data_IF_294950755052
#
_entry.id   IF_294950755052
#
_cell.length_a   1.000
_cell.length_b   1.000
_cell.length_c   1.000
_cell.angle_alpha   90.00
_cell.angle_beta   90.00
_cell.angle_gamma   90.00
#
_symmetry.space_group_name_H-M   'P 1'
#
loop_
_entity.id
_entity.type
_entity.pdbx_description
1 polymer ?
#
# COMPACT_ATOMS: atom_id res chain seq x y z
N UNK A 1 -11.24 -9.55 -0.37
CA UNK A 1 -9.78 -8.81 -0.79
C UNK A 1 -9.90 -7.71 -0.34
N UNK A 2 -8.93 -7.58 1.04
CA UNK A 2 -7.91 -5.73 0.79
C UNK A 2 -6.92 -5.84 0.08
N UNK A 3 -6.92 -4.62 -0.12
CA UNK A 3 -5.79 -4.17 -0.97
C UNK A 3 -4.73 -3.49 0.21
N UNK A 4 -3.32 -3.55 -0.02
CA UNK A 4 -2.75 -2.75 0.85
C UNK A 4 -1.73 -1.54 0.19
N UNK A 5 -1.56 -0.49 0.94
CA UNK A 5 -0.64 0.46 0.65
C UNK A 5 0.38 0.82 1.23
N UNK A 6 1.22 1.35 0.72
CA UNK A 6 2.78 1.20 0.77
C UNK A 6 3.42 1.37 2.19
N UNK A 7 2.54 2.55 3.43
CA UNK A 7 2.82 2.70 4.55
C UNK A 7 2.59 1.49 5.64
N UNK A 8 1.61 0.45 4.85
CA UNK A 8 1.61 -0.06 5.58
C UNK A 8 2.80 -1.40 5.72
N UNK A 9 3.40 -1.42 4.29
CA UNK A 9 4.60 -2.11 4.57
C UNK A 9 6.29 -1.73 4.67
N UNK A 10 6.26 -0.54 4.60
CA UNK A 10 7.27 0.74 5.66
C UNK A 10 6.75 0.54 7.31
N UNK A 11 6.16 0.58 7.62
CA UNK A 11 5.77 0.50 8.96
C UNK A 11 5.92 -1.18 9.52
N UNK A 12 5.88 -2.25 9.14
CA UNK A 12 6.09 -3.81 9.05
C UNK A 12 7.50 -3.68 9.08
N UNK A 13 8.18 -3.09 8.58
CA UNK A 13 10.08 -3.70 8.71
C UNK A 13 10.67 -2.34 9.35
N UNK A 14 9.67 -1.30 10.42
CA UNK A 14 10.53 -0.10 10.95
C UNK A 14 11.23 -0.68 12.21
N UNK A 15 12.31 -0.25 12.63
CA UNK A 15 12.70 -0.70 13.98
C UNK A 15 12.71 0.62 14.80
N UNK A 16 11.95 1.98 14.36
CA UNK A 16 12.04 2.78 15.68
C UNK A 16 11.15 2.74 16.64
N UNK A 17 11.29 2.81 17.80
CA UNK A 17 10.80 3.07 19.15
C UNK A 17 9.19 3.41 18.96
N UNK A 18 9.20 4.63 18.38
CA UNK A 18 8.14 5.18 18.59
C UNK A 18 6.95 4.83 17.34
N UNK A 19 7.61 3.76 16.86
CA UNK A 19 6.31 3.20 15.55
C UNK A 19 6.64 1.77 15.72
N UNK A 20 6.72 1.46 17.19
CA UNK A 20 6.56 -0.10 17.46
C UNK A 20 5.32 -0.94 17.31
N UNK A 21 4.11 0.13 17.89
CA UNK A 21 2.39 -0.82 17.59
C UNK A 21 2.35 -0.44 16.24
N UNK A 22 2.08 0.40 15.44
CA UNK A 22 2.00 0.16 14.04
C UNK A 22 2.96 -0.70 13.15
N UNK A 23 4.27 -0.55 13.47
CA UNK A 23 5.32 -2.12 13.03
C UNK A 23 4.24 -3.58 13.41
N UNK A 24 3.93 -3.84 14.67
CA UNK A 24 2.93 -4.96 14.97
C UNK A 24 1.99 -4.98 14.15
N UNK A 25 1.21 -4.21 14.47
CA UNK A 25 -0.24 -3.70 13.60
C UNK A 25 -0.21 -4.23 12.43
N UNK A 26 0.53 -3.18 11.88
CA UNK A 26 1.04 -3.63 9.94
C UNK A 26 1.41 -5.35 9.80
N UNK A 27 2.33 -6.12 10.64
CA UNK A 27 2.89 -7.29 10.57
C UNK A 27 1.59 -8.50 10.70
N UNK A 28 0.71 -7.68 11.34
CA UNK A 28 -0.31 -8.71 11.54
C UNK A 28 -1.31 -8.92 10.77
N UNK A 29 -1.55 -7.63 9.72
CA UNK A 29 -2.27 -7.66 8.72
C UNK A 29 -1.81 -8.20 8.02
N UNK A 30 -0.50 -8.41 7.42
CA UNK A 30 0.64 -9.00 6.14
C UNK A 30 0.66 -10.46 6.96
N UNK A 31 0.01 -11.09 7.58
CA UNK A 31 0.21 -12.45 8.39
C UNK A 31 -1.01 -12.86 7.47
N UNK A 32 -2.22 -12.36 6.95
CA UNK A 32 -3.37 -12.28 6.03
C UNK A 32 -3.18 -13.08 4.82
N UNK A 33 -3.54 -13.70 4.11
CA UNK A 33 -3.18 -14.67 2.78
C UNK A 33 -4.18 -14.00 2.10
N UNK A 34 -5.63 -13.33 2.56
CA UNK A 34 -6.98 -12.49 1.61
C UNK A 34 -6.08 -11.48 1.06
N UNK A 35 -4.43 -10.93 0.42
CA UNK A 35 -4.37 -9.25 0.44
C UNK A 35 -3.74 -9.38 -0.90
N UNK A 36 -3.78 -8.11 -1.46
CA UNK A 36 -3.20 -7.40 -2.78
C UNK A 36 -2.76 -6.57 -2.81
N UNK A 37 -1.73 -6.37 -3.48
CA UNK A 37 -0.87 -4.86 -3.77
C UNK A 37 -0.59 -4.69 -4.90
N UNK A 38 0.04 -3.51 -5.39
CA UNK A 38 0.10 -3.39 -6.67
C UNK A 38 1.94 -3.05 -7.25
N UNK A 39 2.25 -3.31 -8.23
CA UNK A 39 3.72 -2.79 -8.89
C UNK A 39 4.00 -1.69 -8.42
N UNK A 40 3.29 -0.66 -8.52
CA UNK A 40 3.13 0.55 -7.97
C UNK A 40 3.39 0.61 -6.40
N UNK A 41 3.05 -0.01 -5.53
CA UNK A 41 3.01 -0.28 -4.03
C UNK A 41 4.48 -0.75 -3.54
N UNK A 42 4.93 -1.91 -4.84
CA UNK A 42 6.74 -2.59 -4.72
C UNK A 42 7.38 -1.60 -4.60
N UNK A 43 7.13 -0.31 -5.86
CA UNK A 43 8.02 0.51 -6.04
C UNK A 43 7.83 1.42 -5.19
N UNK A 44 7.31 1.65 -4.84
CA UNK A 44 7.59 2.83 -3.71
C UNK A 44 8.14 2.17 -2.23
N UNK A 45 7.65 1.14 -2.12
CA UNK A 45 8.57 0.43 -1.10
C UNK A 45 10.06 0.20 -1.30
N UNK A 46 10.60 -0.11 -2.21
CA UNK A 46 11.79 -0.01 -2.51
C UNK A 46 12.31 1.20 -2.34
N UNK A 47 12.14 2.19 -3.66
CA UNK A 47 12.33 3.64 -3.46
C UNK A 47 12.97 4.37 -1.54
N UNK A 48 11.71 3.81 -1.15
CA UNK A 48 11.31 4.55 0.40
C UNK A 48 12.35 3.82 0.86
N UNK A 49 12.15 2.43 1.18
CA UNK A 49 13.15 1.47 2.20
C UNK A 49 14.34 1.45 2.28
N UNK A 50 15.04 2.05 0.82
CA UNK A 50 16.15 2.11 1.10
C UNK A 50 17.24 3.30 0.39
N UNK A 51 16.32 4.59 0.64
CA UNK A 51 16.72 6.26 0.88
C UNK A 51 17.47 6.11 2.23
N UNK A 52 18.84 6.88 1.70
CA UNK A 52 19.80 6.86 2.35
C UNK A 52 19.79 7.94 4.18
N UNK A 53 18.26 8.56 3.44
CA UNK A 53 17.54 9.59 4.59
C UNK A 53 16.92 9.33 5.36
N UNK A 54 16.43 8.00 5.19
CA UNK A 54 15.86 7.48 5.66
C UNK A 54 16.15 6.67 7.20
N UNK A 55 15.51 6.74 8.53
CA UNK A 55 16.68 5.65 9.65
C UNK A 55 16.64 4.57 9.43
N UNK A 56 17.90 4.17 9.22
CA UNK A 56 17.87 2.30 9.06
C UNK A 56 17.63 2.07 7.90
N UNK A 57 18.04 2.81 6.74
CA UNK A 57 17.35 2.61 5.08
C UNK A 57 18.00 0.70 5.02
N UNK A 58 17.19 0.07 4.43
CA UNK A 58 17.41 -1.68 4.11
C UNK A 58 18.75 -1.03 3.03
N UNK A 59 19.18 -2.33 2.94
CA UNK A 59 20.00 -2.42 1.93
C UNK A 59 19.37 -3.30 0.44
N UNK A 60 20.29 -2.69 -0.75
CA UNK A 60 18.95 -3.63 -1.82
C UNK A 60 18.59 -5.14 -1.43
N UNK A 61 19.65 -5.75 -1.32
CA UNK A 61 19.60 -7.33 -1.42
C UNK A 61 18.21 -7.43 0.38
N UNK A 62 18.16 -6.91 1.30
CA UNK A 62 17.17 -6.69 1.95
C UNK A 62 16.30 -6.40 1.65
N UNK A 63 15.66 -5.20 1.28
CA UNK A 63 14.49 -4.85 0.70
C UNK A 63 14.10 -6.01 -0.75
N UNK A 64 14.89 -6.65 -1.85
CA UNK A 64 14.51 -7.50 -2.66
C UNK A 64 14.11 -8.48 -1.84
N UNK A 65 14.83 -8.75 -0.71
CA UNK A 65 13.89 -9.85 -0.10
C UNK A 65 12.25 -9.63 0.61
N UNK A 66 12.23 -8.83 1.17
CA UNK A 66 10.98 -8.43 1.59
C UNK A 66 9.73 -8.51 0.48
N UNK A 67 10.20 -7.99 -0.79
CA UNK A 67 9.52 -7.64 -1.90
C UNK A 67 9.44 -9.64 -2.95
N UNK A 68 10.49 -10.47 -2.45
CA UNK A 68 10.25 -11.06 -3.13
C UNK A 68 9.00 -12.20 -2.18
N UNK A 69 9.08 -11.83 -0.41
CA UNK A 69 7.85 -12.54 0.24
C UNK A 69 6.90 -12.33 -0.35
N UNK A 70 6.23 -10.64 -0.07
CA UNK A 70 5.38 -10.45 -0.38
C UNK A 70 4.82 -10.40 -2.18
N UNK A 71 5.37 -11.22 -2.64
CA UNK A 71 4.67 -11.89 -4.11
C UNK A 71 4.04 -13.16 -4.07
N UNK A 72 3.85 -12.83 -2.88
CA UNK A 72 2.76 -14.81 -2.52
C UNK A 72 1.19 -13.65 -2.57
N UNK A 73 1.09 -12.83 -2.27
CA UNK A 73 -0.28 -11.87 -3.03
C UNK A 73 -0.49 -11.93 -4.19
N UNK A 74 -1.66 -11.31 -4.15
CA UNK A 74 -2.10 -10.76 -5.36
C UNK A 74 -1.61 -9.25 -5.66
N UNK A 75 -0.46 -9.11 -6.94
CA UNK A 75 -0.28 -8.27 -7.43
C UNK A 75 -0.69 -7.56 -8.95
N UNK A 76 -1.28 -6.71 -8.98
CA UNK A 76 -1.88 -5.93 -9.62
C UNK A 76 -0.81 -5.10 -10.58
N UNK A 77 -0.82 -5.37 -12.01
CA UNK A 77 0.44 -4.88 -13.02
C UNK A 77 0.23 -3.11 -12.93
N UNK A 78 0.65 -3.02 -13.56
CA UNK A 78 0.50 -1.71 -13.26
C UNK A 78 0.00 -1.32 -15.37
N UNK A 79 -1.42 -0.85 -15.82
CA UNK A 79 -1.95 -1.48 -17.19
C UNK A 79 -2.84 0.39 -17.56
N UNK A 80 -2.85 0.04 -18.98
CA UNK A 80 -3.92 1.45 -19.41
C UNK A 80 -5.12 1.29 -18.83
N UNK A 81 -5.50 0.43 -18.44
CA UNK A 81 -7.11 0.44 -17.62
C UNK A 81 -6.64 1.32 -16.42
N UNK A 82 -5.34 0.70 -15.82
CA UNK A 82 -5.64 1.32 -13.78
C UNK A 82 -5.12 2.80 -14.36
N UNK A 83 -4.45 3.09 -15.70
CA UNK A 83 -4.16 4.77 -15.68
C UNK A 83 -5.44 5.46 -16.15
N UNK A 84 -6.10 4.86 -16.80
CA UNK A 84 -8.13 5.48 -17.35
C UNK A 84 -8.10 5.52 -15.67
N UNK A 85 -8.69 4.52 -15.00
CA UNK A 85 -9.31 4.02 -13.96
C UNK A 85 -8.80 5.67 -12.79
N UNK A 86 -7.67 5.53 -12.63
CA UNK A 86 -6.90 6.42 -11.71
C UNK A 86 -7.21 8.31 -12.19
N UNK A 87 -7.64 8.25 -13.50
CA UNK A 87 -7.50 9.37 -13.94
C UNK A 87 -9.07 10.13 -13.75
N UNK A 88 -9.58 9.01 -14.06
CA UNK A 88 -11.34 9.11 -13.52
C UNK A 88 -11.59 9.30 -12.17
N UNK A 89 -11.07 8.91 -11.17
CA UNK A 89 -10.84 8.89 -9.59
C UNK A 89 -9.92 9.97 -9.58
N UNK A 90 -9.55 10.92 -9.96
CA UNK A 90 -8.72 11.97 -9.58
C UNK A 90 -9.72 12.62 -9.98
N UNK A 91 -10.05 13.06 -10.73
CA UNK A 91 -11.07 13.94 -11.51
C UNK A 91 -12.14 13.95 -10.65
N UNK A 92 -13.05 12.59 -10.66
CA UNK A 92 -14.35 13.16 -9.15
C UNK A 92 -13.86 13.20 -8.11
N UNK A 93 -12.86 12.61 -7.40
CA UNK A 93 -12.74 12.77 -5.90
C UNK A 93 -11.30 14.35 -5.54
N UNK A 94 -10.71 14.66 -6.50
CA UNK A 94 -9.72 15.46 -5.80
C UNK A 94 -8.07 15.00 -5.31
N UNK A 95 -7.96 13.30 -5.24
CA UNK A 95 -7.15 13.07 -4.75
C UNK A 95 -5.65 13.53 -5.47
N UNK A 96 -4.90 13.40 -5.05
CA UNK A 96 -3.04 13.16 -5.69
C UNK A 96 -3.62 11.80 -7.17
N UNK A 97 -2.85 11.77 -8.08
CA UNK A 97 -2.80 11.00 -9.04
C UNK A 97 -2.49 9.92 -8.17
N UNK A 98 -1.34 9.96 -7.61
CA UNK A 98 -0.80 8.82 -7.24
C UNK A 98 -1.91 8.03 -5.73
N UNK A 99 -2.02 8.63 -4.93
CA UNK A 99 -3.40 8.19 -4.43
C UNK A 99 -4.99 7.51 -5.11
N UNK A 100 -4.70 8.10 -6.26
CA UNK A 100 -5.94 7.68 -6.78
C UNK A 100 -5.41 6.28 -7.79
N UNK A 101 -3.97 6.20 -8.30
CA UNK A 101 -3.55 5.01 -8.40
C UNK A 101 -3.50 3.76 -7.70
N UNK A 102 -3.31 4.24 -6.66
CA UNK A 102 -3.53 3.38 -5.71
C UNK A 102 -5.12 2.37 -5.46
N UNK A 103 -5.79 3.28 -5.51
CA UNK A 103 -7.47 3.32 -5.18
C UNK A 103 -8.14 2.29 -6.55
N UNK A 104 -7.46 2.74 -7.76
CA UNK A 104 -8.11 2.44 -9.49
C UNK A 104 -7.02 0.96 -9.06
N UNK A 105 -5.94 0.24 -8.83
CA UNK A 105 -5.69 -0.75 -8.66
C UNK A 105 -5.87 -1.49 -7.74
N UNK A 106 -6.57 -1.01 -6.66
CA UNK A 106 -7.31 -1.91 -5.76
C UNK A 106 -8.66 -2.54 -6.48
N UNK A 107 -9.59 -1.56 -7.25
CA UNK A 107 -10.98 -1.83 -8.07
C UNK A 107 -10.46 -2.88 -9.01
N UNK A 108 -9.27 -3.20 -9.42
CA UNK A 108 -9.12 -3.81 -10.66
C UNK A 108 -8.47 -5.09 -10.61
N UNK A 109 -8.14 -4.94 -8.98
CA UNK A 109 -8.06 -6.32 -8.50
C UNK A 109 -8.82 -7.00 -8.04
N UNK A 110 -10.13 -6.57 -7.77
CA UNK A 110 -11.41 -6.82 -7.23
C UNK A 110 -11.14 -6.68 -5.72
N UNK A 111 -10.68 -5.65 -5.32
CA UNK A 111 -10.80 -5.05 -3.67
C UNK A 111 -11.76 -4.43 -3.20
N UNK A 112 -12.56 -4.21 -2.09
CA UNK A 112 -13.28 -3.28 -1.64
C UNK A 112 -12.77 -2.60 -0.13
N UNK A 113 -11.47 -2.79 0.11
CA UNK A 113 -10.79 -2.32 1.17
C UNK A 113 -9.72 -1.88 0.51
N UNK A 114 -9.12 -0.36 1.20
CA UNK A 114 -7.34 -0.45 0.97
C UNK A 114 -7.43 0.29 2.31
N UNK A 115 -6.10 -0.60 2.66
CA UNK A 115 -5.56 -0.47 4.06
C UNK A 115 -4.66 0.93 4.05
N UNK A 116 -5.00 2.18 4.30
CA UNK A 116 -3.93 3.02 3.94
C UNK A 116 -3.77 3.97 5.53
N UNK A 117 -3.01 4.47 5.93
CA UNK A 117 -3.23 5.69 7.36
C UNK A 117 -3.38 7.02 5.89
N UNK A 118 -2.97 7.00 5.05
CA UNK A 118 -2.54 8.71 4.24
C UNK A 118 -3.97 9.23 3.73
N UNK A 119 -5.18 8.03 3.54
CA UNK A 119 -6.05 8.64 3.09
C UNK A 119 -7.38 8.87 3.97
N UNK A 120 -8.62 9.16 3.62
CA UNK A 120 -9.31 9.44 4.62
C UNK A 120 -10.26 8.47 4.70
N UNK A 121 -9.82 8.25 6.52
CA UNK A 121 -10.72 6.63 6.70
C UNK A 121 -11.83 6.62 6.57
N UNK A 122 -12.85 6.05 6.13
CA UNK A 122 -14.08 5.62 6.55
C UNK A 122 -14.59 5.93 4.49
N UNK A 123 -13.81 6.33 3.92
CA UNK A 123 -14.35 7.34 2.76
C UNK A 123 -14.78 6.34 1.31
N UNK A 124 -15.46 6.06 0.74
CA UNK A 124 -16.15 5.17 0.00
C UNK A 124 -15.60 5.91 -1.50
N UNK A 125 -14.71 5.49 -2.33
CA UNK A 125 -14.10 5.83 -3.80
C UNK A 125 -14.70 4.74 -5.14
N UNK A 126 -16.11 4.93 -5.14
CA UNK A 126 -16.73 4.34 -6.05
C UNK A 126 -16.71 2.73 -5.99
N UNK A 127 -16.84 2.14 -4.73
CA UNK A 127 -16.98 0.36 -4.25
C UNK A 127 -15.52 0.22 -3.67
N UNK A 128 -14.96 1.19 -3.38
CA UNK A 128 -13.08 0.82 -2.57
C UNK A 128 -13.54 1.78 -1.32
N UNK A 129 -13.71 1.01 -0.49
CA UNK A 129 -13.20 2.02 0.74
C UNK A 129 -12.18 1.33 1.67
N UNK A 130 -11.27 3.31 2.01
CA UNK A 130 -9.99 3.51 2.80
C UNK A 130 -10.79 2.87 4.10
N UNK A 131 -9.43 1.77 5.03
CA UNK A 131 -9.61 1.72 5.93
C UNK A 131 -8.73 1.94 6.63
N UNK A 132 -8.32 2.86 8.19
CA UNK A 132 -6.72 2.98 8.99
C UNK A 132 -6.67 1.90 9.61
N UNK A 133 -5.67 1.08 9.37
CA UNK A 133 -5.45 -0.26 10.55
C UNK A 133 -5.20 0.01 11.86
N UNK A 134 -4.63 1.55 11.69
CA UNK A 134 -3.91 2.21 13.13
C UNK A 134 -4.54 3.17 14.07
N UNK A 135 -5.62 3.37 13.50
CA UNK A 135 -7.13 3.09 14.29
C UNK A 135 -7.66 2.64 15.15
N UNK A 136 -7.84 3.05 16.33
CA UNK A 136 -8.60 2.53 17.75
C UNK A 136 -9.84 2.06 17.39
#
# INVERSE_FOLDING_TARGET
>A
MRFVDTNILLYSISTQTAEAVKAAKAQAVLSNSNLALSVQVLQEFYVQSTRLSRPDPLTHDEALAFIRTWRRFVIQDITLAVLDHALAIKARYQLSYWDSAIIAAAKTANCTEVLSEDMNDGQDYGGVTVVNPFKP
#
